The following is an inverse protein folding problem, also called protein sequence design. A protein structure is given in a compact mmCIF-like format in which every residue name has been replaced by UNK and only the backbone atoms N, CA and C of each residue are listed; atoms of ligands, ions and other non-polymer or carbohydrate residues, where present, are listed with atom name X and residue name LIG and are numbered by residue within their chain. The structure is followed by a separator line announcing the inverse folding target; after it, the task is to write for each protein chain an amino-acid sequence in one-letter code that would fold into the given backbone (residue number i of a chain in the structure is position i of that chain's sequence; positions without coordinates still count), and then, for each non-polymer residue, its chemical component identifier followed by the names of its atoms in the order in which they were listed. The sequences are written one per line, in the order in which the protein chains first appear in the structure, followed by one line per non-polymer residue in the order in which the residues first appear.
data_IF_917743585577
#
_entry.id   IF_917743585577
#
_cell.length_a   1.000
_cell.length_b   1.000
_cell.length_c   1.000
_cell.angle_alpha   90.00
_cell.angle_beta   90.00
_cell.angle_gamma   90.00
#
_symmetry.space_group_name_H-M   'P 1'
#
loop_
_entity.id
_entity.type
_entity.pdbx_description
1 polymer ?
#
# COMPACT_ATOMS: atom_id res chain seq x y z
N UNK A 1 -13.96 -46.74 -64.23
CA UNK A 1 -12.79 -47.15 -63.28
C UNK A 1 -12.15 -46.09 -62.43
N UNK A 2 -11.93 -45.68 -61.11
CA UNK A 2 -11.83 -44.97 -60.60
C UNK A 2 -10.23 -45.33 -59.70
N UNK A 3 -10.32 -44.65 -58.87
CA UNK A 3 -10.14 -43.37 -57.94
C UNK A 3 -8.80 -42.42 -57.36
N UNK A 4 -9.02 -41.81 -56.74
CA UNK A 4 -7.94 -41.70 -55.17
C UNK A 4 -7.78 -40.29 -54.65
N UNK A 5 -8.36 -40.05 -53.46
CA UNK A 5 -7.29 -39.07 -52.20
C UNK A 5 -7.66 -38.00 -52.41
N UNK A 6 -8.73 -37.82 -51.43
CA UNK A 6 -8.31 -37.27 -49.52
C UNK A 6 -7.54 -36.42 -48.99
N UNK A 7 -8.71 -35.25 -48.73
CA UNK A 7 -8.03 -34.80 -47.29
C UNK A 7 -9.30 -34.52 -46.25
N UNK A 8 -9.45 -35.09 -45.60
CA UNK A 8 -10.98 -35.19 -44.30
C UNK A 8 -10.29 -35.26 -43.25
N UNK A 9 -9.80 -33.87 -42.40
CA UNK A 9 -9.18 -33.88 -41.13
C UNK A 9 -10.70 -34.81 -39.85
N UNK A 10 -9.33 -35.33 -38.90
CA UNK A 10 -10.59 -35.86 -38.09
C UNK A 10 -11.89 -35.51 -37.07
N UNK A 11 -12.70 -35.47 -36.72
CA UNK A 11 -13.65 -35.36 -35.59
C UNK A 11 -13.03 -36.01 -34.51
N UNK A 12 -12.68 -35.69 -33.34
CA UNK A 12 -12.52 -36.70 -32.28
C UNK A 12 -13.30 -36.19 -31.13
N UNK A 13 -14.15 -37.39 -30.75
CA UNK A 13 -14.74 -37.36 -29.61
C UNK A 13 -14.02 -38.49 -28.45
N UNK A 14 -13.90 -38.14 -26.94
CA UNK A 14 -13.83 -39.10 -26.23
C UNK A 14 -13.76 -38.18 -24.78
N UNK A 15 -15.01 -38.44 -24.17
CA UNK A 15 -15.26 -39.53 -23.41
C UNK A 15 -14.41 -38.68 -21.45
N UNK A 16 -15.58 -38.69 -20.90
CA UNK A 16 -15.74 -38.36 -19.70
C UNK A 16 -14.76 -39.56 -18.65
N UNK A 17 -14.10 -38.97 -17.76
CA UNK A 17 -13.50 -39.65 -16.58
C UNK A 17 -13.59 -38.98 -15.92
N UNK A 18 -14.12 -39.40 -14.33
CA UNK A 18 -13.91 -38.47 -13.32
C UNK A 18 -13.46 -38.65 -12.03
N UNK A 19 -12.61 -37.86 -11.42
CA UNK A 19 -11.73 -37.90 -10.33
C UNK A 19 -11.81 -36.71 -9.44
N UNK A 20 -11.23 -36.54 -8.26
CA UNK A 20 -12.03 -35.46 -7.67
C UNK A 20 -11.36 -34.04 -7.32
N UNK A 21 -11.59 -32.97 -6.83
CA UNK A 21 -11.22 -31.52 -6.61
C UNK A 21 -10.81 -31.75 -5.61
N UNK A 22 -9.69 -31.67 -4.84
CA UNK A 22 -8.93 -30.89 -4.40
C UNK A 22 -8.44 -29.72 -4.88
N UNK A 23 -8.97 -28.52 -4.04
CA UNK A 23 -8.71 -27.48 -4.46
C UNK A 23 -7.50 -26.87 -3.70
N UNK A 24 -6.64 -26.98 -4.93
CA UNK A 24 -5.51 -26.32 -4.37
C UNK A 24 -5.52 -25.02 -5.19
N UNK A 25 -5.28 -23.62 -4.56
CA UNK A 25 -5.24 -22.44 -4.54
C UNK A 25 -4.33 -22.24 -5.22
N UNK A 26 -4.54 -22.10 -6.93
CA UNK A 26 -3.75 -21.31 -7.74
C UNK A 26 -3.16 -20.31 -6.90
N UNK A 27 -2.08 -19.34 -6.91
CA UNK A 27 -1.88 -17.89 -7.01
C UNK A 27 -1.96 -17.79 -8.58
N UNK A 28 -2.78 -16.62 -8.94
CA UNK A 28 -3.33 -15.93 -10.04
C UNK A 28 -2.28 -15.18 -10.54
N UNK A 29 -1.41 -14.77 -10.50
CA UNK A 29 -0.65 -13.68 -11.21
C UNK A 29 -1.10 -13.18 -12.80
N UNK A 30 -1.68 -12.34 -12.43
CA UNK A 30 -2.58 -11.32 -13.59
C UNK A 30 -2.01 -10.65 -13.91
N UNK A 31 -1.16 -10.98 -15.31
CA UNK A 31 0.04 -9.96 -15.99
C UNK A 31 -1.40 -9.03 -16.87
N UNK A 32 -1.14 -8.18 -16.54
CA UNK A 32 -2.12 -7.15 -17.61
C UNK A 32 -1.63 -6.43 -18.54
N UNK A 33 -1.45 -6.76 -19.72
CA UNK A 33 -0.79 -6.06 -20.99
C UNK A 33 -1.79 -4.91 -21.10
N UNK A 34 -1.54 -3.48 -20.71
CA UNK A 34 -2.33 -2.29 -20.82
C UNK A 34 -1.60 -1.70 -22.11
N UNK A 35 -2.49 -1.11 -23.28
CA UNK A 35 -2.17 -0.32 -24.06
C UNK A 35 -2.73 1.24 -23.70
N UNK A 36 -0.94 1.48 -23.86
CA UNK A 36 -0.80 3.01 -24.05
C UNK A 36 -1.40 3.98 -25.19
N UNK A 37 -2.56 4.44 -24.78
CA UNK A 37 -2.86 5.58 -25.36
C UNK A 37 -3.83 6.71 -24.61
N UNK A 38 -3.34 7.42 -24.00
CA UNK A 38 -4.21 8.75 -24.74
C UNK A 38 -3.54 9.98 -23.09
N UNK A 39 -2.42 10.83 -23.61
CA UNK A 39 -2.10 11.95 -23.03
C UNK A 39 -3.25 13.28 -23.57
N UNK A 40 -4.22 13.38 -22.90
CA UNK A 40 -4.25 14.93 -22.89
C UNK A 40 -4.66 15.61 -21.48
N UNK A 41 -3.73 16.95 -21.82
CA UNK A 41 -3.16 17.90 -21.02
C UNK A 41 -4.31 18.29 -20.06
N UNK A 42 -3.86 18.51 -18.81
CA UNK A 42 -4.91 19.01 -17.52
C UNK A 42 -4.19 20.60 -17.30
N UNK A 43 -4.54 21.53 -17.81
CA UNK A 43 -4.25 22.71 -17.18
C UNK A 43 -5.04 22.76 -15.70
N UNK A 44 -3.82 22.99 -14.45
CA UNK A 44 -4.08 23.67 -13.69
C UNK A 44 -4.45 25.09 -13.14
N UNK A 45 -5.29 25.36 -12.39
CA UNK A 45 -5.43 26.62 -12.18
C UNK A 45 -4.48 27.19 -11.16
N UNK A 46 -3.33 28.03 -11.74
CA UNK A 46 -2.67 28.93 -10.80
C UNK A 46 -2.99 29.68 -9.69
N UNK A 47 -3.22 29.44 -8.57
CA UNK A 47 -3.24 30.70 -7.47
C UNK A 47 -2.22 31.49 -7.29
N UNK A 48 -2.45 32.56 -7.62
CA UNK A 48 -1.53 33.37 -7.00
C UNK A 48 -2.13 33.83 -5.20
N UNK A 49 -1.17 33.81 -4.13
CA UNK A 49 -1.80 34.73 -2.92
C UNK A 49 -0.50 35.40 -2.48
N UNK A 50 -0.27 36.52 -2.86
CA UNK A 50 0.43 37.54 -1.89
C UNK A 50 0.58 37.68 -0.56
N UNK A 51 2.00 38.26 0.25
CA UNK A 51 1.93 38.05 1.22
C UNK A 51 0.83 39.32 2.04
N UNK A 52 0.58 39.34 2.50
CA UNK A 52 0.75 40.26 3.91
C UNK A 52 1.05 40.28 5.20
N UNK A 53 1.78 41.29 5.78
CA UNK A 53 2.14 41.21 7.29
C UNK A 53 1.64 42.02 8.05
N UNK A 54 1.87 41.57 9.60
CA UNK A 54 1.10 42.84 10.21
C UNK A 54 0.38 42.11 11.49
N UNK A 55 1.49 42.43 12.62
CA UNK A 55 0.30 42.65 14.11
C UNK A 55 0.18 41.70 15.12
N UNK A 56 1.32 41.61 16.33
CA UNK A 56 1.18 40.76 16.98
C UNK A 56 -0.18 40.66 17.90
N UNK A 57 -0.06 39.72 19.00
CA UNK A 57 -0.85 39.69 19.90
C UNK A 57 -0.13 38.81 20.70
N UNK A 58 -0.64 39.39 21.82
CA UNK A 58 0.05 39.08 23.39
C UNK A 58 0.14 37.66 23.71
N UNK A 59 1.33 37.11 24.35
CA UNK A 59 1.40 35.96 25.37
C UNK A 59 0.68 36.23 26.61
N UNK A 60 -0.67 35.44 26.87
CA UNK A 60 -0.88 35.02 28.12
C UNK A 60 -1.07 33.47 28.28
N UNK A 61 -0.42 33.69 29.41
CA UNK A 61 0.29 32.51 30.42
C UNK A 61 -1.10 32.21 31.47
N UNK A 62 -1.58 30.62 30.35
CA UNK A 62 -2.34 29.74 30.93
C UNK A 62 -1.33 28.62 31.07
N UNK A 63 -1.23 28.38 32.26
CA UNK A 63 -0.85 26.89 33.34
C UNK A 63 -1.55 26.10 33.13
N UNK A 64 -1.43 25.33 32.32
CA UNK A 64 -2.01 23.82 32.63
C UNK A 64 -1.13 22.75 33.50
N UNK A 65 -2.07 22.74 34.63
CA UNK A 65 -1.70 21.50 35.66
C UNK A 65 -2.02 20.31 34.64
N UNK A 66 -1.23 19.75 34.41
CA UNK A 66 -1.11 17.77 34.03
C UNK A 66 -1.41 17.08 35.18
N UNK A 67 -2.93 16.83 35.40
CA UNK A 67 -3.40 15.47 36.43
C UNK A 67 -3.00 14.22 36.00
N UNK A 68 -1.78 13.95 36.00
CA UNK A 68 -1.40 12.41 35.94
C UNK A 68 -2.80 11.48 36.66
N UNK A 69 -2.98 11.09 35.33
CA UNK A 69 -4.00 10.00 36.05
C UNK A 69 -3.72 8.42 35.73
N UNK A 70 -3.65 8.07 36.71
CA UNK A 70 -3.27 6.44 36.64
C UNK A 70 -3.36 5.57 36.04
N UNK A 71 -2.35 4.25 36.08
CA UNK A 71 -2.30 3.15 35.03
C UNK A 71 -3.72 2.50 34.62
N UNK A 72 -4.89 2.68 34.59
CA UNK A 72 -5.65 1.69 34.69
C UNK A 72 -6.51 2.44 32.89
N UNK A 73 -5.44 3.11 32.13
CA UNK A 73 -6.16 2.97 30.84
C UNK A 73 -5.39 2.20 29.69
N UNK A 74 -4.54 1.52 30.10
CA UNK A 74 -3.44 0.58 29.71
C UNK A 74 -4.39 -0.73 29.83
N UNK A 75 -5.05 -1.32 30.46
CA UNK A 75 -5.62 -2.42 30.72
C UNK A 75 -7.46 -1.87 29.97
N UNK A 76 -7.96 -0.77 29.41
CA UNK A 76 -8.65 -0.99 28.89
C UNK A 76 -8.18 -0.89 27.12
N UNK A 77 -7.06 -0.38 26.51
CA UNK A 77 -6.94 0.11 25.45
C UNK A 77 -6.47 -1.78 25.14
N UNK A 78 -5.68 -2.35 25.63
CA UNK A 78 -5.72 -4.12 25.45
C UNK A 78 -6.88 -4.47 25.66
N UNK A 79 -8.09 -4.39 26.02
CA UNK A 79 -9.18 -5.03 25.52
C UNK A 79 -9.71 -4.60 24.35
N UNK A 80 -9.34 -3.44 24.33
CA UNK A 80 -10.08 -3.22 23.25
C UNK A 80 -9.62 -3.65 21.52
N UNK A 81 -7.70 -3.74 21.71
CA UNK A 81 -7.31 -4.14 20.83
C UNK A 81 -7.83 -5.38 20.41
N UNK A 82 -7.51 -6.54 21.70
CA UNK A 82 -8.18 -8.00 21.03
C UNK A 82 -9.48 -7.94 20.75
N UNK A 83 -10.48 -7.32 20.86
CA UNK A 83 -11.68 -7.25 20.45
C UNK A 83 -12.07 -6.61 19.23
N UNK A 84 -11.12 -5.50 18.69
CA UNK A 84 -10.98 -4.92 16.86
C UNK A 84 -9.94 -6.30 16.17
N UNK A 85 -8.93 -7.03 16.88
CA UNK A 85 -8.69 -8.38 15.89
C UNK A 85 -9.32 -9.13 15.62
N UNK A 86 -10.26 -9.66 16.93
CA UNK A 86 -11.32 -10.33 16.53
C UNK A 86 -12.25 -10.20 15.40
N UNK A 87 -12.76 -8.82 15.36
CA UNK A 87 -13.88 -7.91 14.29
C UNK A 87 -12.68 -8.11 13.22
N UNK A 88 -11.98 -8.51 12.83
CA UNK A 88 -10.94 -8.19 11.72
C UNK A 88 -10.46 -9.47 11.15
N UNK A 89 -10.76 -10.34 12.01
CA UNK A 89 -10.22 -11.83 11.69
C UNK A 89 -11.13 -12.74 11.85
N UNK A 90 -12.77 -12.06 11.40
CA UNK A 90 -13.76 -13.30 10.74
C UNK A 90 -12.94 -13.53 9.41
N UNK A 91 -13.15 -15.04 9.36
CA UNK A 91 -12.36 -15.75 8.12
C UNK A 91 -13.35 -15.48 6.87
N UNK A 92 -12.73 -15.27 5.70
CA UNK A 92 -13.25 -15.52 4.34
C UNK A 92 -13.73 -14.38 3.40
N UNK A 93 -13.77 -12.97 4.35
CA UNK A 93 -14.27 -11.89 3.24
C UNK A 93 -13.07 -10.95 2.81
N UNK A 94 -11.76 -11.04 4.24
CA UNK A 94 -10.90 -10.22 4.12
C UNK A 94 -9.70 -10.23 3.78
N UNK A 95 -9.60 -10.25 2.02
CA UNK A 95 -8.46 -10.41 0.97
C UNK A 95 -8.02 -8.60 1.33
N UNK A 96 -6.85 -8.29 1.51
CA UNK A 96 -6.17 -7.69 0.77
C UNK A 96 -4.93 -7.50 -0.39
N UNK A 97 -4.79 -6.63 -0.91
CA UNK A 97 -4.07 -6.98 -2.35
C UNK A 97 -2.62 -5.93 -2.23
N UNK A 98 -1.93 -6.79 -2.25
CA UNK A 98 -0.23 -6.13 -1.98
C UNK A 98 -0.05 -5.57 -3.62
N UNK A 99 0.29 -4.23 -3.52
CA UNK A 99 0.69 -4.04 -4.77
C UNK A 99 2.35 -3.33 -5.02
N UNK A 100 2.88 -4.02 -6.04
CA UNK A 100 4.33 -3.78 -6.04
C UNK A 100 5.23 -3.76 -7.41
N UNK A 101 6.19 -3.31 -7.46
CA UNK A 101 7.17 -3.01 -8.97
C UNK A 101 6.94 -1.51 -9.22
N UNK A 102 7.17 -0.92 -10.19
CA UNK A 102 7.64 -0.39 -11.18
C UNK A 102 5.82 -0.38 -11.49
N UNK A 103 5.42 1.17 -11.14
CA UNK A 103 3.80 1.47 -11.75
C UNK A 103 2.36 0.43 -10.86
N UNK A 104 3.14 -0.09 -10.02
CA UNK A 104 2.18 -1.31 -9.06
C UNK A 104 1.54 -2.13 -9.92
N UNK A 105 2.11 -2.36 -10.67
CA UNK A 105 1.40 -3.86 -11.90
C UNK A 105 2.08 -5.19 -10.85
N UNK A 106 2.39 -5.37 -10.44
CA UNK A 106 2.41 -6.84 -9.52
C UNK A 106 1.47 -6.85 -8.78
N UNK A 107 0.77 -7.57 -8.74
CA UNK A 107 -0.57 -7.65 -7.42
C UNK A 107 -0.68 -9.31 -6.82
N UNK A 108 -0.34 -8.79 -5.59
CA UNK A 108 -0.48 -10.21 -4.93
C UNK A 108 -1.73 -10.30 -3.35
N UNK A 109 -2.57 -11.07 -3.62
CA UNK A 109 -3.75 -11.20 -2.34
C UNK A 109 -3.45 -12.24 -1.48
N UNK A 110 -3.30 -11.58 -0.01
CA UNK A 110 -3.19 -12.06 1.33
C UNK A 110 -4.67 -11.73 1.94
N UNK A 111 -4.57 -12.63 3.01
CA UNK A 111 -5.52 -12.47 3.87
C UNK A 111 -4.62 -11.52 5.43
N UNK A 112 -6.18 -10.61 5.47
CA UNK A 112 -5.88 -9.33 6.04
C UNK A 112 -5.25 -9.41 7.56
N UNK A 113 -6.19 -11.07 7.64
CA UNK A 113 -5.68 -11.36 9.47
C UNK A 113 -4.31 -11.78 9.42
N UNK A 114 -3.45 -12.45 8.58
CA UNK A 114 -2.60 -13.13 8.57
C UNK A 114 -1.53 -12.10 8.56
N UNK A 115 -1.27 -10.68 7.51
CA UNK A 115 -0.59 -9.74 7.64
C UNK A 115 -0.94 -9.00 9.11
N UNK A 116 -2.05 -8.53 9.78
CA UNK A 116 -2.73 -7.81 10.63
C UNK A 116 -1.59 -8.39 11.96
N UNK A 117 -1.58 -9.77 11.79
CA UNK A 117 -1.44 -10.83 12.98
C UNK A 117 0.08 -10.73 13.35
N UNK A 118 0.83 -10.39 11.98
CA UNK A 118 2.49 -10.54 12.10
C UNK A 118 2.91 -8.93 11.98
N UNK A 119 1.99 -7.82 11.65
CA UNK A 119 2.74 -6.50 11.42
C UNK A 119 1.30 -5.41 12.26
N UNK A 120 2.13 -4.82 13.24
CA UNK A 120 1.32 -4.12 14.74
C UNK A 120 0.90 -2.88 13.52
N UNK A 121 1.93 -2.50 12.83
CA UNK A 121 2.06 -1.11 11.74
C UNK A 121 0.58 -1.50 10.79
N UNK A 122 0.79 -2.53 10.28
CA UNK A 122 -0.79 -2.86 9.39
C UNK A 122 -2.27 -2.78 9.99
N UNK A 123 -1.82 -3.59 11.46
CA UNK A 123 -3.33 -3.56 11.97
C UNK A 123 -3.61 -2.14 12.29
N UNK A 124 -2.68 -1.56 13.02
CA UNK A 124 -2.92 0.33 12.90
C UNK A 124 -3.59 0.96 11.79
N UNK A 125 -2.52 0.75 10.35
CA UNK A 125 -3.44 1.23 9.32
C UNK A 125 -4.71 0.98 8.58
N UNK A 126 -4.60 -0.35 8.92
CA UNK A 126 -6.24 -0.91 8.66
C UNK A 126 -7.50 -0.84 9.59
N UNK A 127 -6.94 -0.52 11.10
CA UNK A 127 -8.00 0.20 12.16
C UNK A 127 -8.22 1.29 12.12
N UNK A 128 -7.50 2.33 11.80
CA UNK A 128 -7.68 3.52 11.12
C UNK A 128 -8.78 3.61 9.83
N UNK A 129 -8.42 3.05 8.81
CA UNK A 129 -8.90 2.71 7.61
C UNK A 129 -10.68 2.25 7.59
N UNK A 130 -11.06 1.77 8.38
CA UNK A 130 -12.63 0.98 8.43
C UNK A 130 -12.99 1.71 8.57
N UNK A 131 -13.40 3.27 8.67
CA UNK A 131 -14.31 4.62 9.27
C UNK A 131 -14.10 4.91 7.78
N UNK A 132 -13.59 5.02 6.78
CA UNK A 132 -13.31 5.67 5.54
C UNK A 132 -13.70 4.50 4.48
N UNK A 133 -13.41 2.97 4.92
CA UNK A 133 -14.18 1.84 4.08
C UNK A 133 -15.24 1.78 4.46
N UNK A 134 -15.89 1.87 5.45
CA UNK A 134 -17.90 2.16 5.53
C UNK A 134 -18.06 3.53 4.55
N UNK A 135 -17.68 4.04 4.62
CA UNK A 135 -17.98 5.42 4.00
C UNK A 135 -17.88 5.50 2.59
N UNK A 136 -16.43 4.90 1.75
CA UNK A 136 -16.40 4.51 0.50
C UNK A 136 -17.39 3.31 -0.31
N UNK A 137 -17.77 2.07 0.31
CA UNK A 137 -19.00 1.16 0.39
C UNK A 137 -20.05 1.78 0.04
N UNK A 138 -20.79 2.97 1.08
CA UNK A 138 -22.07 3.68 1.18
C UNK A 138 -22.32 4.52 -0.38
N UNK A 139 -20.77 5.53 -0.50
CA UNK A 139 -20.29 6.08 -1.71
C UNK A 139 -20.53 5.18 -3.25
N UNK A 140 -20.33 4.11 -2.86
CA UNK A 140 -20.17 3.01 -3.75
C UNK A 140 -21.75 2.58 -4.77
N UNK A 141 -22.35 2.43 -3.43
CA UNK A 141 -23.96 2.17 -3.49
C UNK A 141 -24.62 3.22 -3.46
N UNK A 142 -24.37 4.04 -3.48
CA UNK A 142 -24.73 5.35 -3.79
C UNK A 142 -24.71 5.88 -5.83
N UNK A 143 -23.54 5.34 -5.99
CA UNK A 143 -22.78 5.53 -7.18
C UNK A 143 -23.26 4.85 -8.27
N UNK A 144 -24.05 3.23 -7.79
CA UNK A 144 -24.65 2.47 -8.13
C UNK A 144 -26.18 2.81 -8.80
N UNK A 145 -26.72 3.37 -7.52
CA UNK A 145 -28.17 3.44 -7.68
C UNK A 145 -27.67 5.06 -8.84
N UNK A 146 -27.33 5.92 -8.58
CA UNK A 146 -27.12 6.85 -9.68
C UNK A 146 -26.88 5.98 -11.05
N UNK A 147 -26.41 5.12 -11.53
CA UNK A 147 -26.51 4.03 -12.85
C UNK A 147 -28.13 3.85 -13.04
N UNK A 148 -28.28 2.95 -11.89
CA UNK A 148 -29.38 2.13 -12.12
C UNK A 148 -30.50 3.27 -12.69
N UNK A 149 -30.69 4.30 -11.97
CA UNK A 149 -31.89 5.35 -12.66
C UNK A 149 -31.39 6.21 -14.48
N UNK A 150 -30.01 6.12 -14.65
CA UNK A 150 -29.94 6.28 -15.74
C UNK A 150 -30.44 5.07 -16.53
N UNK A 151 -29.67 3.81 -16.40
CA UNK A 151 -30.20 2.95 -17.22
C UNK A 151 -31.89 3.08 -17.45
N UNK A 152 -32.78 3.04 -16.13
CA UNK A 152 -34.42 2.86 -16.43
C UNK A 152 -34.93 4.10 -17.30
N UNK A 153 -33.86 5.12 -17.15
CA UNK A 153 -34.37 6.47 -17.24
C UNK A 153 -34.36 6.57 -19.02
N UNK A 154 -33.14 6.26 -19.64
CA UNK A 154 -33.03 5.49 -21.19
C UNK A 154 -33.72 4.40 -21.56
N UNK A 155 -33.83 3.59 -21.10
CA UNK A 155 -34.79 2.27 -21.58
C UNK A 155 -36.24 2.35 -21.66
N UNK A 156 -36.97 3.41 -20.55
CA UNK A 156 -37.99 3.59 -20.33
C UNK A 156 -38.02 5.19 -20.42
N UNK A 157 -38.69 5.42 -22.05
CA UNK A 157 -38.93 6.81 -22.05
C UNK A 157 -40.59 6.67 -21.32
N UNK A 158 -40.71 7.58 -20.55
CA UNK A 158 -41.55 8.39 -19.82
C UNK A 158 -42.61 7.47 -19.11
N UNK A 159 -43.29 6.17 -19.17
CA UNK A 159 -44.27 5.63 -18.80
C UNK A 159 -44.49 5.23 -17.26
N UNK A 160 -43.12 5.03 -16.70
CA UNK A 160 -43.62 4.92 -15.21
C UNK A 160 -42.81 6.13 -14.34
N UNK A 161 -43.58 7.22 -14.17
CA UNK A 161 -42.54 8.23 -13.57
C UNK A 161 -43.05 8.82 -12.19
N UNK A 162 -43.97 7.90 -11.75
CA UNK A 162 -44.33 8.73 -10.46
C UNK A 162 -43.37 7.85 -9.50
N UNK A 163 -43.58 6.71 -9.01
CA UNK A 163 -42.54 5.69 -8.58
C UNK A 163 -40.68 6.30 -8.92
N UNK A 164 -40.33 6.42 -9.66
CA UNK A 164 -39.15 6.52 -10.19
C UNK A 164 -38.91 8.39 -10.32
N UNK A 165 -39.77 9.11 -10.22
CA UNK A 165 -39.83 10.75 -9.73
C UNK A 165 -39.18 10.74 -7.93
N UNK A 166 -40.38 9.71 -7.28
CA UNK A 166 -40.04 9.77 -5.71
C UNK A 166 -38.65 8.85 -5.58
N UNK A 167 -38.38 8.35 -5.84
CA UNK A 167 -37.16 7.70 -6.08
C UNK A 167 -35.63 8.72 -6.49
N UNK A 168 -36.06 9.76 -7.48
CA UNK A 168 -34.97 9.96 -7.68
C UNK A 168 -34.84 11.27 -6.87
N UNK A 169 -35.82 11.75 -6.18
CA UNK A 169 -35.55 12.67 -5.30
C UNK A 169 -34.69 12.52 -4.36
N UNK A 170 -35.29 11.33 -3.73
CA UNK A 170 -34.74 10.64 -2.13
C UNK A 170 -33.22 10.66 -2.53
N UNK A 171 -32.56 10.37 -3.49
CA UNK A 171 -31.25 10.28 -4.45
C UNK A 171 -30.67 11.98 -4.42
N UNK A 172 -31.04 12.28 -4.84
CA UNK A 172 -30.32 13.81 -4.76
C UNK A 172 -30.65 14.38 -3.43
N UNK A 173 -31.04 14.24 -2.69
CA UNK A 173 -31.73 14.86 -1.02
C UNK A 173 -30.81 14.04 -0.16
N UNK A 174 -30.76 12.57 -0.33
CA UNK A 174 -29.59 12.03 0.30
C UNK A 174 -28.11 12.16 -0.63
N UNK A 175 -28.15 12.64 -1.58
CA UNK A 175 -26.60 13.16 -2.07
C UNK A 175 -26.17 14.60 -1.77
N UNK A 176 -27.60 15.24 -1.21
CA UNK A 176 -26.69 16.76 -1.00
C UNK A 176 -26.90 16.96 0.53
N UNK A 177 -27.59 16.17 1.19
CA UNK A 177 -27.64 16.34 2.69
C UNK A 177 -26.44 15.10 3.53
N UNK A 178 -26.68 14.32 2.97
CA UNK A 178 -25.92 12.92 3.75
C UNK A 178 -24.75 11.97 2.60
N UNK A 179 -24.13 13.18 1.83
CA UNK A 179 -23.51 11.97 1.02
C UNK A 179 -22.15 11.22 2.06
N UNK A 180 -21.77 10.12 1.37
CA UNK A 180 -21.10 9.72 2.72
C UNK A 180 -19.83 10.13 3.37
N UNK A 181 -18.94 10.54 2.14
CA UNK A 181 -17.34 10.83 2.20
C UNK A 181 -17.27 12.45 2.53
N UNK A 182 -17.53 13.03 4.00
CA UNK A 182 -16.94 14.28 4.53
C UNK A 182 -16.51 15.38 3.62
N UNK A 183 -15.12 15.19 2.96
CA UNK A 183 -14.30 15.85 2.33
C UNK A 183 -14.94 16.16 1.38
N UNK A 184 -16.12 15.48 0.65
CA UNK A 184 -16.82 15.54 -0.39
C UNK A 184 -18.00 16.26 -0.67
N UNK A 185 -18.48 16.31 1.07
CA UNK A 185 -19.92 16.77 0.94
C UNK A 185 -20.25 17.61 0.80
N UNK A 186 -19.20 18.78 1.01
CA UNK A 186 -19.79 20.59 0.66
C UNK A 186 -19.42 20.98 -1.07
N UNK A 187 -18.14 19.95 -1.98
CA UNK A 187 -18.09 20.04 -3.31
C UNK A 187 -19.45 19.31 -3.87
N UNK A 188 -19.65 18.27 -3.39
CA UNK A 188 -21.44 17.94 -4.46
C UNK A 188 -22.60 18.77 -3.43
N UNK A 189 -22.24 18.82 -2.64
CA UNK A 189 -24.14 19.81 -2.19
C UNK A 189 -23.80 21.43 -3.31
N UNK A 190 -22.52 22.40 -2.72
CA UNK A 190 -22.64 23.11 -3.83
C UNK A 190 -22.77 22.67 -5.48
N UNK A 191 -22.49 21.50 -6.00
CA UNK A 191 -22.71 21.24 -7.16
C UNK A 191 -24.19 20.80 -7.48
N UNK A 192 -25.26 20.46 -6.64
CA UNK A 192 -26.63 20.09 -6.79
C UNK A 192 -27.13 21.56 -7.07
N UNK A 193 -27.00 22.64 -5.72
CA UNK A 193 -27.13 23.47 -5.78
C UNK A 193 -26.97 24.51 -6.97
N UNK A 194 -25.69 24.25 -7.77
CA UNK A 194 -25.86 24.91 -8.95
C UNK A 194 -26.59 24.53 -9.90
N UNK A 195 -26.82 23.34 -10.26
CA UNK A 195 -27.48 22.70 -11.19
C UNK A 195 -28.97 22.98 -11.12
N UNK A 196 -29.36 22.22 -10.02
CA UNK A 196 -30.94 23.26 -9.31
C UNK A 196 -31.28 24.20 -9.89
N UNK A 197 -30.48 25.37 -9.30
CA UNK A 197 -30.78 26.51 -9.47
C UNK A 197 -30.99 26.99 -11.40
N UNK A 198 -29.25 26.48 -12.33
CA UNK A 198 -29.49 26.56 -13.51
C UNK A 198 -30.87 26.06 -14.19
N UNK A 199 -31.51 24.97 -13.55
CA UNK A 199 -32.53 24.21 -13.69
C UNK A 199 -34.19 24.83 -13.89
N UNK A 200 -34.17 25.64 -12.54
CA UNK A 200 -35.19 26.11 -11.62
C UNK A 200 -35.21 27.24 -13.11
N UNK A 201 -33.84 28.02 -13.29
CA UNK A 201 -34.45 29.45 -14.39
C UNK A 201 -34.84 29.08 -15.22
N UNK A 202 -35.20 27.47 -16.21
CA UNK A 202 -35.74 27.26 -17.41
C UNK A 202 -37.04 26.69 -16.93
N UNK A 203 -38.20 27.95 -17.47
CA UNK A 203 -39.41 27.81 -17.28
C UNK A 203 -40.22 26.16 -18.12
N UNK A 204 -39.94 25.75 -19.23
CA UNK A 204 -39.80 24.49 -20.12
C UNK A 204 -39.62 23.23 -18.90
N UNK A 205 -38.65 22.92 -18.14
CA UNK A 205 -38.23 22.24 -17.04
C UNK A 205 -39.31 22.32 -15.54
N UNK A 206 -40.33 23.17 -15.74
CA UNK A 206 -40.95 23.44 -14.28
C UNK A 206 -42.27 22.11 -14.66
N UNK A 207 -42.75 21.77 -13.48
CA UNK A 207 -43.90 20.83 -13.35
C UNK A 207 -45.13 21.34 -13.71
N UNK A 208 -45.13 22.78 -13.48
CA UNK A 208 -46.36 23.37 -14.09
C UNK A 208 -45.89 24.46 -14.44
N UNK A 209 -45.64 24.32 -15.99
CA UNK A 209 -45.15 25.72 -16.40
C UNK A 209 -46.38 26.78 -16.23
N UNK A 210 -45.71 27.70 -15.63
CA UNK A 210 -46.70 29.03 -15.47
C UNK A 210 -47.57 29.64 -16.99
N UNK A 211 -48.86 29.27 -16.87
CA UNK A 211 -49.99 29.58 -17.49
C UNK A 211 -49.40 30.99 -18.57
N UNK A 212 -49.77 30.94 -19.68
CA UNK A 212 -49.39 32.04 -20.75
C UNK A 212 -49.50 33.47 -20.08
N UNK A 213 -48.89 34.10 -19.62
CA UNK A 213 -48.55 35.61 -18.72
C UNK A 213 -48.66 35.57 -17.22
N UNK A 214 -48.81 34.55 -16.36
CA UNK A 214 -47.94 34.47 -15.41
C UNK A 214 -46.55 34.37 -15.19
N UNK A 215 -45.49 35.03 -14.58
CA UNK A 215 -44.66 34.37 -13.94
C UNK A 215 -44.23 33.89 -12.72
N UNK A 216 -43.76 32.88 -12.20
CA UNK A 216 -43.49 31.82 -11.38
C UNK A 216 -42.62 33.04 -10.42
N UNK A 217 -42.54 33.69 -9.43
CA UNK A 217 -42.30 34.52 -8.46
C UNK A 217 -40.54 33.89 -7.92
N UNK A 218 -39.63 33.72 -8.44
CA UNK A 218 -38.70 33.16 -8.56
C UNK A 218 -38.01 33.41 -6.59
N UNK A 219 -38.42 34.63 -6.62
CA UNK A 219 -37.90 35.49 -5.41
C UNK A 219 -38.26 34.52 -3.81
N UNK A 220 -39.22 33.88 -4.40
CA UNK A 220 -39.52 33.30 -3.28
C UNK A 220 -39.01 31.82 -2.84
N UNK A 221 -37.79 31.30 -3.64
CA UNK A 221 -37.70 30.37 -3.58
C UNK A 221 -36.53 30.19 -3.99
N UNK A 222 -35.39 30.81 -2.40
CA UNK A 222 -33.69 30.83 -2.72
C UNK A 222 -32.95 29.89 -2.67
N UNK A 223 -31.61 29.78 -3.55
CA UNK A 223 -30.80 28.93 -4.17
C UNK A 223 -30.76 28.28 -3.28
N UNK A 224 -30.43 28.78 -1.77
CA UNK A 224 -30.40 27.65 -0.78
C UNK A 224 -31.26 26.14 -0.45
N UNK A 225 -32.72 26.87 -1.20
CA UNK A 225 -33.49 26.20 -0.54
C UNK A 225 -34.26 24.94 -1.99
N UNK A 226 -33.05 24.28 -2.17
CA UNK A 226 -33.10 23.04 -2.81
C UNK A 226 -33.74 21.99 -2.82
N UNK A 227 -34.22 21.44 -1.74
CA UNK A 227 -35.87 21.23 -1.88
C UNK A 227 -36.71 21.44 -2.36
N UNK A 228 -37.48 22.42 -2.04
CA UNK A 228 -38.51 23.25 -2.18
C UNK A 228 -38.33 23.51 -4.11
N UNK A 229 -37.06 23.59 -4.48
CA UNK A 229 -36.94 24.21 -5.97
C UNK A 229 -37.01 22.81 -6.39
N UNK A 230 -36.40 21.60 -6.02
CA UNK A 230 -36.62 20.35 -6.42
C UNK A 230 -38.59 19.73 -6.88
N UNK A 231 -39.51 20.05 -5.87
CA UNK A 231 -40.30 19.77 -5.89
C UNK A 231 -41.19 20.27 -7.38
N UNK A 232 -40.73 21.65 -7.63
CA UNK A 232 -41.16 22.24 -8.66
C UNK A 232 -40.96 21.95 -10.11
N UNK A 233 -39.34 21.04 -9.69
CA UNK A 233 -38.81 20.61 -11.19
C UNK A 233 -39.48 19.93 -11.91
N UNK A 234 -39.76 19.36 -13.39
CA UNK A 234 -40.24 18.38 -14.15
C UNK A 234 -39.49 17.01 -13.85
N UNK A 235 -39.86 15.96 -14.84
CA UNK A 235 -38.66 14.63 -14.15
C UNK A 235 -37.79 14.74 -15.21
N UNK A 236 -37.31 15.36 -16.51
CA UNK A 236 -37.05 15.70 -17.43
C UNK A 236 -35.42 16.46 -16.68
N UNK A 237 -35.94 17.68 -15.46
CA UNK A 237 -34.52 19.01 -14.96
C UNK A 237 -33.99 17.94 -13.83
N UNK A 238 -34.86 16.48 -13.01
CA UNK A 238 -34.67 15.81 -11.76
C UNK A 238 -33.58 14.81 -12.49
N UNK A 239 -33.76 14.11 -13.66
CA UNK A 239 -33.28 13.09 -14.62
C UNK A 239 -31.47 13.91 -14.57
N UNK A 240 -31.61 15.30 -15.10
CA UNK A 240 -30.15 16.28 -15.39
C UNK A 240 -29.51 16.12 -13.95
N UNK A 241 -30.16 16.95 -12.87
CA UNK A 241 -29.42 16.63 -11.60
C UNK A 241 -28.80 15.51 -11.54
N UNK A 242 -30.04 14.05 -11.41
CA UNK A 242 -29.04 13.01 -11.00
C UNK A 242 -27.65 12.42 -12.25
N UNK A 243 -27.62 13.10 -13.51
CA UNK A 243 -26.79 12.84 -14.50
C UNK A 243 -25.65 13.32 -14.09
N UNK A 244 -25.50 15.30 -13.41
CA UNK A 244 -24.36 15.42 -13.23
C UNK A 244 -23.94 15.11 -11.70
N UNK A 245 -24.82 14.90 -10.98
CA UNK A 245 -24.42 13.99 -10.03
C UNK A 245 -23.83 12.64 -9.74
N UNK A 246 -23.97 11.95 -10.77
CA UNK A 246 -23.16 11.00 -11.90
C UNK A 246 -21.50 11.04 -12.18
N UNK A 247 -21.71 12.50 -12.63
CA UNK A 247 -20.36 12.64 -13.14
C UNK A 247 -19.51 13.34 -12.50
N UNK A 248 -20.46 14.16 -11.26
CA UNK A 248 -19.20 14.41 -10.05
C UNK A 248 -18.85 13.26 -9.26
N UNK A 249 -19.69 12.56 -8.87
CA UNK A 249 -19.02 11.11 -8.18
C UNK A 249 -18.01 10.23 -9.23
N UNK A 250 -18.00 10.11 -10.14
CA UNK A 250 -17.13 10.11 -11.35
C UNK A 250 -15.81 10.75 -11.11
N UNK A 251 -15.87 12.21 -11.29
CA UNK A 251 -14.59 12.82 -11.44
C UNK A 251 -13.99 13.08 -9.54
N UNK A 252 -14.86 12.54 -8.63
CA UNK A 252 -14.01 12.36 -7.16
C UNK A 252 -13.69 10.95 -7.53
N UNK A 253 -13.77 9.93 -7.95
CA UNK A 253 -13.27 8.39 -7.91
C UNK A 253 -12.20 8.60 -8.94
N UNK A 254 -11.91 9.58 -9.30
CA UNK A 254 -10.88 9.56 -10.74
C UNK A 254 -9.81 10.66 -10.00
N UNK A 255 -10.36 11.60 -8.95
CA UNK A 255 -9.29 12.35 -8.28
C UNK A 255 -8.69 11.29 -7.08
N UNK A 256 -9.70 10.75 -6.22
CA UNK A 256 -9.13 9.60 -5.66
C UNK A 256 -7.95 8.55 -5.79
N UNK A 257 -7.71 8.08 -7.36
CA UNK A 257 -6.67 7.32 -7.21
C UNK A 257 -5.66 8.45 -7.24
N UNK A 258 -5.15 9.38 -7.90
CA UNK A 258 -4.04 9.79 -7.02
C UNK A 258 -3.44 9.93 -5.91
N UNK A 259 -4.51 9.93 -4.73
CA UNK A 259 -4.41 10.47 -3.32
C UNK A 259 -4.21 8.63 -2.54
N UNK A 260 -4.78 8.10 -3.19
CA UNK A 260 -4.58 6.80 -2.69
C UNK A 260 -3.11 5.91 -2.56
N UNK A 261 -2.77 6.67 -3.81
CA UNK A 261 -1.05 6.20 -4.28
C UNK A 261 -0.31 7.35 -2.95
N UNK A 262 -0.78 7.96 -2.29
CA UNK A 262 0.29 8.79 -1.16
C UNK A 262 0.22 8.78 -0.15
N UNK A 263 -1.20 8.12 0.46
CA UNK A 263 -1.98 7.99 1.50
C UNK A 263 -1.97 6.14 2.02
N UNK A 264 -1.52 5.83 2.73
CA UNK A 264 -1.66 4.31 3.17
C UNK A 264 -2.75 4.31 3.72
N UNK A 265 -3.46 4.71 4.50
CA UNK A 265 -4.82 4.77 5.05
C UNK A 265 -5.62 4.79 3.76
N UNK A 266 -5.67 5.48 3.37
CA UNK A 266 -6.88 5.88 2.11
C UNK A 266 -6.48 4.52 1.21
N UNK A 267 -5.12 3.67 1.08
CA UNK A 267 -4.76 2.89 -0.12
C UNK A 267 -5.98 1.72 1.19
N UNK A 268 -5.36 1.52 2.27
CA UNK A 268 -6.13 0.38 3.72
C UNK A 268 -7.66 0.91 3.40
N UNK A 269 -8.09 1.95 3.26
CA UNK A 269 -9.71 1.91 2.92
C UNK A 269 -9.87 1.14 1.40
N UNK A 270 -8.98 1.36 0.72
CA UNK A 270 -9.75 0.33 -0.49
C UNK A 270 -9.40 -1.02 0.04
N UNK A 271 -8.73 -1.68 0.59
CA UNK A 271 -7.91 -3.34 0.45
C UNK A 271 -6.34 -2.98 -0.23
N UNK A 272 -5.59 -2.17 -0.40
CA UNK A 272 -4.70 -2.38 -0.92
C UNK A 272 -3.45 -1.70 0.21
N UNK A 273 -2.44 -2.52 -0.54
CA UNK A 273 -1.13 -2.21 0.48
C UNK A 273 -0.21 -1.85 -0.74
N UNK A 274 0.56 -0.78 -0.48
CA UNK A 274 1.31 -0.32 -1.79
C UNK A 274 2.60 -0.23 -1.63
N UNK A 275 3.46 -1.05 -2.20
CA UNK A 275 4.96 -1.29 -2.09
C UNK A 275 5.75 -1.02 -3.79
N UNK A 276 5.83 0.31 -3.73
CA UNK A 276 6.27 0.79 -5.28
C UNK A 276 7.90 1.06 -5.51
N UNK A 277 8.56 0.53 -4.96
CA UNK A 277 10.33 0.47 -4.54
C UNK A 277 10.25 -1.13 -4.71
N UNK A 278 9.46 -1.88 -4.14
CA UNK A 278 9.69 -3.29 -3.72
C UNK A 278 9.78 -4.00 -4.96
N UNK A 279 10.72 -5.17 -5.74
CA UNK A 279 10.79 -6.14 -6.39
C UNK A 279 9.05 -7.08 -6.10
N UNK A 280 8.77 -7.54 -7.17
CA UNK A 280 7.85 -8.45 -7.24
C UNK A 280 7.94 -9.99 -6.71
N UNK A 281 9.33 -9.91 -7.01
CA UNK A 281 10.16 -11.79 -6.78
C UNK A 281 9.93 -11.60 -5.25
N UNK A 282 10.43 -10.29 -4.39
CA UNK A 282 10.68 -10.07 -3.02
C UNK A 282 9.29 -10.56 -2.31
N UNK A 283 8.49 -9.50 -2.56
CA UNK A 283 6.94 -9.60 -2.12
C UNK A 283 6.35 -10.84 -2.64
N UNK A 284 7.00 -11.49 -3.29
CA UNK A 284 6.34 -13.00 -3.21
C UNK A 284 6.73 -14.15 -2.51
N UNK A 285 7.74 -14.26 -2.11
CA UNK A 285 8.36 -14.48 -0.97
C UNK A 285 7.61 -14.12 0.29
N UNK A 286 7.60 -13.04 0.57
CA UNK A 286 7.03 -12.31 1.96
C UNK A 286 5.75 -13.01 2.21
N UNK A 287 5.00 -13.05 1.02
CA UNK A 287 3.10 -13.86 0.96
C UNK A 287 3.34 -14.45 1.14
N UNK A 288 4.13 -15.29 0.44
CA UNK A 288 4.14 -17.30 0.71
C UNK A 288 4.51 -17.54 1.95
N UNK A 289 5.31 -16.42 2.62
CA UNK A 289 5.53 -16.89 4.08
C UNK A 289 4.55 -16.46 4.94
N UNK A 290 4.15 -15.50 4.82
CA UNK A 290 2.74 -15.40 5.72
C UNK A 290 1.96 -15.73 5.23
N UNK A 291 1.44 -16.89 4.63
CA UNK A 291 1.06 -18.14 4.41
C UNK A 291 1.39 -19.43 4.62
N UNK A 292 2.43 -19.70 4.38
CA UNK A 292 3.28 -21.25 4.68
C UNK A 292 4.18 -21.04 6.13
N UNK A 293 4.39 -20.12 6.46
CA UNK A 293 5.55 -19.71 7.64
C UNK A 293 7.10 -20.41 7.23
N UNK A 294 6.99 -20.25 5.65
CA UNK A 294 8.44 -21.18 5.16
C UNK A 294 9.11 -19.89 4.25
N UNK A 295 10.38 -19.81 4.54
CA UNK A 295 11.14 -18.82 4.35
C UNK A 295 12.11 -19.03 3.05
N UNK A 296 11.61 -19.37 1.81
CA UNK A 296 12.74 -19.27 0.63
C UNK A 296 12.82 -18.23 -0.16
N UNK A 297 14.37 -18.21 -0.31
CA UNK A 297 14.78 -17.31 -1.21
C UNK A 297 16.06 -18.13 -1.92
N UNK A 298 16.68 -17.12 -2.95
CA UNK A 298 17.59 -17.70 -4.45
C UNK A 298 18.85 -17.73 -3.54
N UNK A 299 19.09 -16.19 -2.89
CA UNK A 299 20.62 -15.62 -2.51
C UNK A 299 20.33 -14.83 -1.26
N UNK A 300 21.57 -14.25 -0.87
CA UNK A 300 21.95 -13.72 0.18
C UNK A 300 21.13 -12.23 -0.05
N UNK A 301 21.41 -11.70 -1.41
CA UNK A 301 20.65 -9.96 -1.78
C UNK A 301 19.27 -10.06 -2.03
N UNK A 302 18.68 -11.13 -2.25
CA UNK A 302 16.87 -11.43 -2.00
C UNK A 302 16.69 -11.61 -0.80
N UNK A 303 17.74 -12.52 0.26
CA UNK A 303 17.19 -11.69 1.54
C UNK A 303 17.18 -11.12 2.35
N UNK A 304 18.29 -9.97 2.01
CA UNK A 304 18.49 -8.91 2.34
C UNK A 304 17.68 -7.44 1.72
N UNK A 305 16.90 -7.82 0.61
CA UNK A 305 15.70 -6.93 0.27
C UNK A 305 14.54 -7.57 0.72
N UNK A 306 14.39 -8.90 1.24
CA UNK A 306 12.67 -9.20 1.86
C UNK A 306 13.04 -8.67 3.55
N UNK A 307 14.45 -8.77 3.92
CA UNK A 307 14.85 -7.68 5.33
C UNK A 307 14.37 -6.43 5.20
N UNK A 308 14.76 -5.52 4.37
CA UNK A 308 14.04 -4.71 3.74
C UNK A 308 12.69 -4.24 3.81
N UNK A 309 12.09 -4.82 2.77
CA UNK A 309 10.45 -4.76 2.51
C UNK A 309 9.63 -5.38 4.10
N UNK A 310 9.85 -6.28 4.54
CA UNK A 310 9.41 -6.77 6.18
C UNK A 310 9.83 -6.02 7.10
N UNK A 311 11.03 -5.12 7.57
CA UNK A 311 10.88 -3.50 8.11
C UNK A 311 10.07 -2.90 7.55
N UNK A 312 9.76 -2.56 6.40
CA UNK A 312 9.35 -1.76 5.96
C UNK A 312 7.74 -1.65 6.36
N UNK A 313 7.12 -2.95 6.34
CA UNK A 313 6.20 -3.40 6.77
C UNK A 313 5.40 -3.96 7.98
N UNK A 314 6.74 -3.55 8.71
CA UNK A 314 6.90 -4.04 10.13
C UNK A 314 6.53 -5.22 10.51
N UNK A 315 6.98 -5.97 10.15
CA UNK A 315 7.20 -7.62 10.17
C UNK A 315 7.92 -8.16 11.01
N UNK A 316 8.13 -7.51 12.33
CA UNK A 316 9.00 -7.96 13.15
C UNK A 316 9.55 -9.42 13.06
N UNK A 317 8.80 -10.30 13.12
CA UNK A 317 9.63 -11.92 13.21
C UNK A 317 9.99 -12.44 11.91
N UNK A 318 9.53 -11.89 10.94
CA UNK A 318 10.38 -11.99 9.60
C UNK A 318 11.48 -10.92 9.95
N UNK A 319 11.45 -9.84 9.83
CA UNK A 319 12.41 -9.49 9.89
C UNK A 319 14.23 -9.50 10.96
N UNK A 320 13.53 -10.52 12.02
CA UNK A 320 14.13 -11.11 13.04
C UNK A 320 14.83 -12.37 12.35
N UNK A 321 14.20 -13.21 11.52
CA UNK A 321 14.54 -14.82 10.82
C UNK A 321 15.25 -14.27 9.56
N UNK A 322 15.26 -12.87 9.14
CA UNK A 322 16.36 -12.78 7.65
C UNK A 322 17.82 -12.65 8.29
N UNK A 323 17.71 -11.58 9.65
CA UNK A 323 18.58 -11.24 10.46
C UNK A 323 18.95 -12.68 10.83
N UNK A 324 18.94 -13.29 11.75
CA UNK A 324 19.68 -14.79 12.23
C UNK A 324 20.02 -15.17 11.26
N UNK A 325 19.01 -15.77 9.86
CA UNK A 325 19.80 -16.44 9.15
C UNK A 325 21.23 -15.77 8.56
N UNK A 326 21.13 -14.15 8.38
CA UNK A 326 22.12 -13.76 7.43
C UNK A 326 23.54 -13.78 8.75
N UNK A 327 23.23 -13.20 9.82
CA UNK A 327 24.72 -13.46 11.17
C UNK A 327 25.43 -14.65 10.89
N UNK A 328 24.35 -15.55 11.34
CA UNK A 328 24.35 -17.27 11.74
C UNK A 328 25.37 -17.62 9.98
N UNK A 329 24.88 -17.44 8.70
CA UNK A 329 25.44 -17.63 7.68
C UNK A 329 27.26 -17.18 7.87
N UNK A 330 27.17 -15.54 7.55
CA UNK A 330 28.56 -15.30 7.96
C UNK A 330 29.25 -15.34 8.89
N UNK A 331 28.64 -15.77 10.15
CA UNK A 331 29.51 -16.24 11.33
C UNK A 331 30.40 -17.66 10.46
N UNK A 332 29.49 -18.90 10.21
CA UNK A 332 30.04 -19.84 10.08
C UNK A 332 30.81 -19.69 8.91
N UNK A 333 30.34 -19.30 8.09
CA UNK A 333 31.66 -18.77 6.67
C UNK A 333 32.99 -18.28 6.99
N UNK A 334 32.40 -17.14 7.93
CA UNK A 334 34.06 -16.52 8.73
C UNK A 334 34.78 -17.40 9.51
N UNK A 335 34.37 -18.06 10.45
CA UNK A 335 34.72 -19.50 11.17
C UNK A 335 35.68 -20.17 10.37
N UNK A 336 34.61 -20.69 9.21
CA UNK A 336 35.38 -22.17 8.82
C UNK A 336 36.60 -21.44 7.51
N UNK A 337 36.52 -20.31 7.01
CA UNK A 337 37.45 -19.68 6.43
C UNK A 337 38.72 -19.27 7.38
N UNK A 338 38.34 -19.43 8.45
CA UNK A 338 39.55 -18.84 9.30
C UNK A 338 40.16 -20.18 9.76
N UNK A 339 39.26 -21.16 9.99
CA UNK A 339 39.95 -22.51 10.28
C UNK A 339 40.93 -23.32 8.88
N UNK A 340 40.12 -22.82 7.67
CA UNK A 340 41.17 -23.22 6.31
C UNK A 340 42.32 -22.03 6.27
N UNK A 341 42.65 -20.94 6.97
CA UNK A 341 43.95 -20.03 6.89
C UNK A 341 43.75 -19.19 5.65
N UNK A 342 42.62 -19.17 4.98
CA UNK A 342 42.04 -17.93 3.74
C UNK A 342 42.06 -16.55 4.74
N UNK A 343 42.62 -15.70 3.62
CA UNK A 343 42.48 -14.53 4.13
C UNK A 343 40.62 -13.66 4.31
N UNK A 344 40.61 -12.60 4.56
CA UNK A 344 39.78 -11.97 5.06
C UNK A 344 39.16 -11.40 3.20
N UNK A 345 40.41 -10.72 2.86
CA UNK A 345 40.02 -10.27 1.16
C UNK A 345 39.68 -11.54 0.42
N UNK A 346 40.18 -12.80 0.54
CA UNK A 346 40.16 -13.60 -0.62
C UNK A 346 38.32 -14.41 -0.14
N UNK A 347 37.98 -14.36 1.17
CA UNK A 347 36.74 -14.77 1.20
C UNK A 347 35.84 -13.82 0.54
N UNK A 348 35.87 -12.39 0.16
CA UNK A 348 35.30 -11.09 -0.54
C UNK A 348 35.25 -11.16 -1.13
N UNK A 349 36.60 -11.56 -2.10
CA UNK A 349 36.60 -11.00 -3.31
C UNK A 349 36.62 -12.74 -4.69
N UNK A 350 36.52 -13.86 -3.35
CA UNK A 350 35.77 -15.05 -4.08
C UNK A 350 34.39 -14.97 -4.74
N UNK A 351 34.56 -14.83 -6.37
CA UNK A 351 33.10 -14.84 -6.84
C UNK A 351 33.10 -16.45 -7.13
N UNK A 352 32.28 -17.54 -6.23
CA UNK A 352 32.72 -18.81 -6.81
C UNK A 352 32.04 -18.67 -8.34
N UNK A 353 32.93 -18.96 -8.71
CA UNK A 353 32.68 -19.21 -10.50
C UNK A 353 32.47 -21.14 -10.45
N UNK A 354 32.67 -21.70 -9.76
CA UNK A 354 32.71 -22.95 -9.70
C UNK A 354 31.22 -23.81 -9.02
N UNK A 355 30.32 -23.95 -9.60
CA UNK A 355 29.25 -24.77 -9.17
C UNK A 355 29.60 -25.97 -9.84
N UNK A 356 30.51 -26.47 -9.55
CA UNK A 356 30.66 -28.41 -10.05
C UNK A 356 29.35 -28.75 -9.64
N UNK A 357 28.62 -29.21 -10.58
CA UNK A 357 27.70 -30.06 -10.97
C UNK A 357 27.25 -31.23 -10.56
N UNK A 358 26.71 -30.98 -9.30
CA UNK A 358 26.39 -32.24 -8.39
C UNK A 358 26.23 -31.97 -6.93
N UNK A 359 25.87 -31.05 -6.62
CA UNK A 359 25.12 -31.27 -5.19
C UNK A 359 24.46 -29.92 -4.88
N UNK A 360 22.79 -29.88 -4.23
CA UNK A 360 22.53 -28.83 -3.92
C UNK A 360 23.31 -28.13 -2.95
N UNK A 361 23.98 -26.87 -3.07
CA UNK A 361 24.22 -26.28 -1.92
C UNK A 361 23.35 -25.22 -1.55
N UNK A 362 22.91 -25.18 -0.43
CA UNK A 362 21.95 -24.34 -0.06
C UNK A 362 22.17 -22.74 -0.01
N UNK A 363 21.19 -21.65 0.06
CA UNK A 363 21.45 -20.28 -0.79
C UNK A 363 22.11 -19.83 0.23
N UNK A 364 22.71 -20.04 1.36
CA UNK A 364 23.73 -19.49 2.43
C UNK A 364 24.64 -19.92 2.74
N UNK A 365 24.81 -20.63 1.56
CA UNK A 365 26.17 -22.01 2.28
C UNK A 365 27.41 -21.54 1.01
N UNK A 366 27.37 -20.31 0.27
CA UNK A 366 28.58 -19.51 -0.50
C UNK A 366 29.15 -18.69 -0.05
N UNK A 367 30.37 -18.52 -0.56
CA UNK A 367 31.25 -17.03 0.46
C UNK A 367 30.64 -16.12 -0.40
N UNK A 368 30.21 -15.70 -1.17
CA UNK A 368 28.95 -14.79 -1.91
C UNK A 368 28.35 -14.15 -0.74
N UNK A 369 27.61 -14.84 0.29
CA UNK A 369 26.69 -14.35 1.13
C UNK A 369 27.77 -13.28 2.10
N UNK A 370 29.03 -13.44 2.17
CA UNK A 370 30.07 -12.80 3.20
C UNK A 370 30.27 -11.44 2.14
N UNK A 371 30.75 -11.61 1.03
CA UNK A 371 31.29 -10.48 0.45
C UNK A 371 29.06 -9.30 0.17
N UNK A 372 28.60 -10.00 -0.25
CA UNK A 372 27.26 -9.04 -0.57
C UNK A 372 26.71 -8.67 0.87
N UNK A 373 26.88 -9.28 2.48
CA UNK A 373 26.60 -8.86 3.31
C UNK A 373 27.72 -7.46 3.90
N UNK A 374 28.67 -7.83 3.65
CA UNK A 374 29.73 -6.76 3.74
C UNK A 374 29.16 -5.15 2.42
N UNK A 375 28.79 -6.13 1.61
CA UNK A 375 28.90 -4.70 0.53
C UNK A 375 27.63 -4.05 1.17
N UNK A 376 26.59 -4.54 1.65
CA UNK A 376 25.51 -3.94 1.70
C UNK A 376 25.57 -3.18 3.74
N UNK A 377 26.27 -3.67 4.03
CA UNK A 377 26.61 -3.00 5.37
C UNK A 377 27.53 -1.70 5.25
N UNK A 378 28.37 -1.75 4.23
CA UNK A 378 29.54 -0.89 4.11
C UNK A 378 28.60 0.58 3.46
N UNK A 379 27.55 -0.06 2.40
CA UNK A 379 27.19 1.01 1.68
C UNK A 379 25.83 1.80 2.15
N UNK A 380 25.08 0.31 2.80
CA UNK A 380 23.76 1.23 2.97
C UNK A 380 24.47 2.42 3.99
N UNK A 381 23.13 3.48 4.39
CA UNK A 381 23.04 4.49 5.37
C UNK A 381 22.27 4.03 6.18
N UNK A 382 21.32 2.91 6.52
CA UNK A 382 21.11 2.62 7.79
C UNK A 382 21.48 0.95 7.98
N UNK A 383 22.32 0.05 7.94
CA UNK A 383 22.63 -0.88 7.96
C UNK A 383 21.81 -1.70 9.47
N UNK A 384 21.71 -2.84 9.58
CA UNK A 384 21.22 -3.51 10.58
C UNK A 384 21.95 -3.30 11.78
N UNK A 385 21.99 -3.00 12.89
CA UNK A 385 23.00 -2.77 14.03
C UNK A 385 23.60 -4.45 14.38
N UNK A 386 23.41 -5.70 14.24
CA UNK A 386 23.71 -6.66 13.99
C UNK A 386 24.94 -7.45 13.12
N UNK A 387 24.00 -6.96 11.62
CA UNK A 387 25.38 -6.70 10.33
C UNK A 387 26.48 -6.10 10.75
N UNK A 388 25.90 -4.57 11.30
CA UNK A 388 26.87 -3.90 11.57
C UNK A 388 28.04 -4.43 12.55
N UNK A 389 27.75 -4.34 13.43
CA UNK A 389 28.52 -5.11 14.69
C UNK A 389 29.24 -6.38 14.68
N UNK A 390 28.80 -7.19 13.46
CA UNK A 390 29.11 -8.41 12.66
C UNK A 390 30.30 -7.89 11.92
N UNK A 391 30.04 -7.09 11.04
CA UNK A 391 30.82 -6.64 9.86
C UNK A 391 31.85 -6.05 10.49
N UNK A 392 32.12 -4.64 11.46
CA UNK A 392 32.75 -4.27 12.45
C UNK A 392 34.16 -5.31 13.38
N UNK A 393 33.19 -5.95 14.10
CA UNK A 393 34.10 -7.05 14.51
C UNK A 393 35.06 -8.04 13.82
N UNK A 394 34.73 -8.57 12.46
CA UNK A 394 35.25 -9.17 11.66
C UNK A 394 36.43 -8.29 11.12
N UNK A 395 35.92 -7.16 10.60
CA UNK A 395 37.49 -6.46 9.94
C UNK A 395 38.41 -6.33 11.44
N UNK A 396 37.99 -5.85 12.85
CA UNK A 396 38.61 -5.90 13.59
C UNK A 396 39.72 -6.74 13.95
N UNK A 397 39.08 -7.73 14.01
CA UNK A 397 39.44 -9.53 13.76
C UNK A 397 40.76 -9.39 13.21
N UNK A 398 40.44 -9.29 11.95
CA UNK A 398 41.55 -9.92 11.00
C UNK A 398 42.49 -8.86 10.77
N UNK A 399 42.45 -7.95 11.07
CA UNK A 399 43.81 -6.64 11.38
C UNK A 399 44.14 -6.63 10.54
N UNK A 400 43.83 -6.41 8.80
CA UNK A 400 44.64 -6.11 7.88
C UNK A 400 44.67 -5.10 7.43
N UNK A 401 45.56 -4.10 7.67
CA UNK A 401 45.73 -3.21 7.11
C UNK A 401 45.49 -2.40 5.63
N UNK A 402 45.66 -3.22 4.96
CA UNK A 402 45.57 -3.56 3.23
C UNK A 402 44.20 -3.13 2.69
N UNK A 403 43.36 -4.39 3.29
CA UNK A 403 42.02 -4.43 3.48
C UNK A 403 40.88 -3.75 3.68
N UNK A 404 41.00 -2.83 5.20
CA UNK A 404 41.14 -2.09 5.59
C UNK A 404 40.96 -0.70 5.03
N UNK A 405 41.90 0.03 4.54
CA UNK A 405 42.28 0.94 3.09
C UNK A 405 40.97 0.87 2.09
N UNK A 406 41.50 -0.55 1.74
CA UNK A 406 40.32 -0.47 0.43
C UNK A 406 38.67 -0.70 0.87
N UNK A 407 38.16 -1.50 2.02
CA UNK A 407 37.11 -1.14 2.30
C UNK A 407 36.47 0.29 3.34
N UNK A 408 37.38 1.11 2.95
CA UNK A 408 37.37 2.36 3.80
C UNK A 408 36.83 3.29 2.71
N UNK A 409 37.01 3.01 1.45
CA UNK A 409 36.75 3.57 0.25
C UNK A 409 35.05 3.87 -0.40
N UNK A 410 34.42 2.55 0.48
CA UNK A 410 33.34 2.08 0.41
C UNK A 410 32.24 2.38 1.77
N UNK A 411 32.95 2.56 2.86
CA UNK A 411 32.26 2.91 3.87
C UNK A 411 31.42 3.93 4.11
N UNK A 412 30.21 3.93 4.71
CA UNK A 412 29.68 5.97 5.22
C UNK A 412 30.45 5.96 6.48
N UNK A 413 30.36 7.16 6.53
CA UNK A 413 31.11 7.69 7.22
C UNK A 413 30.65 7.76 8.95
N UNK A 414 29.43 7.09 8.98
CA UNK A 414 28.92 6.47 10.51
C UNK A 414 30.05 5.27 10.54
N UNK A 415 30.03 4.35 10.08
CA UNK A 415 31.39 2.92 9.35
C UNK A 415 31.90 3.08 10.11
N UNK A 416 33.28 4.43 9.18
CA UNK A 416 34.21 4.76 9.73
C UNK A 416 34.80 4.81 10.88
N UNK A 417 33.38 5.79 11.55
CA UNK A 417 34.09 5.96 13.29
C UNK A 417 33.72 4.90 14.13
N UNK A 418 32.77 3.91 13.78
CA UNK A 418 32.81 2.62 14.46
C UNK A 418 33.50 1.52 14.18
N UNK A 419 34.38 1.23 13.19
CA UNK A 419 35.16 0.43 12.93
C UNK A 419 36.47 1.09 13.87
N UNK A 420 36.87 2.31 13.15
CA UNK A 420 38.25 3.33 14.19
C UNK A 420 38.06 3.30 15.73
N UNK A 421 36.56 3.42 16.30
CA UNK A 421 36.34 2.93 17.72
C UNK A 421 36.90 1.77 18.26
N UNK A 422 36.69 0.55 17.18
CA UNK A 422 36.54 -0.90 17.59
C UNK A 422 38.15 -0.90 17.46
N UNK A 423 38.75 -0.95 16.59
CA UNK A 423 39.92 -0.99 16.48
C UNK A 423 40.85 -0.26 17.58
N UNK A 424 40.74 0.79 17.47
CA UNK A 424 41.20 1.58 18.84
C UNK A 424 41.37 0.86 20.29
N UNK A 425 40.01 0.30 20.47
CA UNK A 425 39.38 -0.45 21.73
C UNK A 425 40.74 -1.88 21.89
N UNK A 426 40.24 -2.47 20.65
CA UNK A 426 41.48 -3.49 20.19
C UNK A 426 42.91 -3.60 20.51
N UNK A 427 42.97 -2.18 20.17
CA UNK A 427 44.64 -2.05 20.28
C UNK A 427 45.31 -1.56 21.75
N UNK A 428 44.07 -1.02 22.37
CA UNK A 428 43.82 -0.87 23.77
C UNK A 428 44.55 -2.08 24.72
N UNK A 429 43.31 -3.08 24.14
CA UNK A 429 43.54 -4.02 25.00
C UNK A 429 44.59 -5.29 24.92
N UNK A 430 45.23 -5.03 23.80
CA UNK A 430 46.45 -5.76 23.19
C UNK A 430 47.59 -5.30 24.10
N UNK A 431 47.74 -3.76 24.18
CA UNK A 431 48.55 -3.64 24.87
C UNK A 431 48.40 -3.84 26.51
N UNK A 432 47.46 -3.39 26.97
CA UNK A 432 46.88 -4.60 28.18
C UNK A 432 46.94 -5.70 28.73
N UNK A 433 47.00 -6.62 27.52
CA UNK A 433 47.82 -8.04 27.91
C UNK A 433 48.83 -7.73 27.90
N UNK A 434 50.04 -7.37 27.04
CA UNK A 434 51.18 -7.35 26.56
C UNK A 434 51.87 -7.22 28.43
N UNK A 435 51.34 -5.83 29.02
CA UNK A 435 51.99 -5.51 30.29
C UNK A 435 51.77 -6.01 31.33
N UNK A 436 50.73 -7.43 31.41
CA UNK A 436 50.26 -8.77 32.24
C UNK A 436 51.16 -9.89 32.01
N UNK A 437 52.03 -10.05 30.59
CA UNK A 437 53.05 -11.03 30.42
C UNK A 437 54.05 -10.45 31.00
N UNK A 438 55.02 -9.34 30.98
CA UNK A 438 56.11 -8.74 31.58
C UNK A 438 56.20 -8.25 33.52
N UNK A 439 55.13 -8.60 33.72
CA UNK A 439 54.62 -8.34 35.17
C UNK A 439 55.32 -10.16 35.51
N UNK A 440 54.92 -11.04 35.17
CA UNK A 440 55.51 -12.39 35.68
C UNK A 440 56.65 -12.70 35.59
#
# INVERSE_FOLDING_TARGET
MPPGQRNRTPSSIASDESVPLAKRRCVEVVVGSGNDRDKRNILSPSVDSSATAGSGQKAADFGIQQRIAPANGAIAMLDTKEKLRHLLMEPFQNIVTIECGDGLKAQYKVDLALLCQQSDKQFGIFTQAETLRGQHVKAKALQKRAKEFHSLLVVHQVVQMDNSRSKAFDFIMESFERFPILEYQSAVGRKIIEVVDFLFQKNDLLRMPPAKGKKLDRSNYPKEDVFTRLELLGNEALLAVVERIKSCMSAIKRGEKSIVLKDPIKAAAYRRVLLPNADAEVVFIIVNWLSNQDLSFADAKQLLLVHEVSKHLDITSLTAQCMDLLCSAVTRIIEQSKTAGMALEDVLNMRIHTHEVGTPIGPLSTMDVVGEVFHYTLTSENPPAALRTLVVNVIVEYGDEELLIALMENMTSVMKGEVAVATMRKAKCNVMALRKTDSH
#
